data_IF_011195526787
#
_entry.id   IF_011195526787
#
_cell.length_a   1.000
_cell.length_b   1.000
_cell.length_c   1.000
_cell.angle_alpha   90.00
_cell.angle_beta   90.00
_cell.angle_gamma   90.00
#
_symmetry.space_group_name_H-M   'P 1'
#
loop_
_entity.id
_entity.type
_entity.pdbx_description
1 polymer ?
#
# COMPACT_ATOMS: atom_id res chain seq x y z
N UNK A 1 -16.97 -16.34 17.96
CA UNK A 1 -16.42 -15.36 16.95
C UNK A 1 -17.00 -14.56 15.48
N UNK A 2 -16.73 -14.96 14.64
CA UNK A 2 -17.27 -14.87 12.89
C UNK A 2 -19.02 -14.97 12.92
N UNK A 3 -19.73 -16.10 13.67
CA UNK A 3 -20.70 -16.44 13.53
C UNK A 3 -21.99 -15.39 15.00
N UNK A 4 -21.09 -15.26 15.72
CA UNK A 4 -21.36 -14.13 16.78
C UNK A 4 -22.00 -12.46 15.75
N UNK A 5 -20.69 -12.28 14.82
CA UNK A 5 -20.26 -10.85 14.51
C UNK A 5 -21.61 -11.08 13.57
N UNK A 6 -21.51 -12.06 12.89
CA UNK A 6 -22.83 -12.05 11.89
C UNK A 6 -24.19 -11.99 11.79
N UNK A 7 -24.02 -12.53 13.61
CA UNK A 7 -25.63 -12.38 14.13
C UNK A 7 -26.10 -11.07 14.22
N UNK A 8 -24.93 -10.59 15.20
CA UNK A 8 -25.09 -9.39 16.01
C UNK A 8 -24.72 -7.74 15.08
N UNK A 9 -24.03 -7.88 14.23
CA UNK A 9 -24.09 -6.98 12.57
C UNK A 9 -23.36 -7.62 11.52
N UNK A 10 -24.41 -7.39 10.61
CA UNK A 10 -24.35 -7.87 9.22
C UNK A 10 -23.78 -7.19 8.46
N UNK A 11 -23.91 -5.85 8.45
CA UNK A 11 -23.44 -4.29 7.79
C UNK A 11 -21.86 -4.57 7.75
N UNK A 12 -21.35 -5.00 9.23
CA UNK A 12 -19.92 -4.53 9.27
C UNK A 12 -19.10 -5.59 9.01
N UNK A 13 -19.73 -7.11 8.65
CA UNK A 13 -18.73 -8.06 8.17
C UNK A 13 -18.87 -7.70 6.18
N UNK A 14 -19.89 -7.16 5.85
CA UNK A 14 -19.70 -6.70 4.48
C UNK A 14 -19.00 -5.73 4.26
N UNK A 15 -18.76 -4.53 5.27
CA UNK A 15 -17.75 -3.47 5.18
C UNK A 15 -16.60 -4.31 4.98
N UNK A 16 -16.35 -4.88 6.24
CA UNK A 16 -14.86 -5.48 6.19
C UNK A 16 -14.35 -6.56 4.71
N UNK A 17 -15.61 -7.02 4.38
CA UNK A 17 -14.72 -7.77 3.06
C UNK A 17 -14.88 -6.80 1.72
N UNK A 18 -15.74 -5.66 1.82
CA UNK A 18 -15.58 -4.76 0.74
C UNK A 18 -14.02 -3.97 1.06
N UNK A 19 -13.62 -3.91 2.07
CA UNK A 19 -12.26 -2.68 2.37
C UNK A 19 -11.74 -4.10 1.93
N UNK A 20 -11.19 -5.37 2.16
CA UNK A 20 -10.47 -6.92 1.76
C UNK A 20 -10.41 -6.12 0.17
N UNK A 21 -11.38 -6.84 -0.42
CA UNK A 21 -11.72 -6.51 -1.78
C UNK A 21 -11.19 -5.94 -2.27
N UNK A 22 -11.15 -4.18 -1.74
CA UNK A 22 -10.49 -3.17 -2.68
C UNK A 22 -9.45 -3.20 -2.39
N UNK A 23 -8.68 -3.61 -1.09
CA UNK A 23 -7.34 -3.84 -0.97
C UNK A 23 -6.78 -4.64 -2.41
N UNK A 24 -7.29 -6.10 -2.28
CA UNK A 24 -7.05 -7.04 -3.53
C UNK A 24 -7.21 -6.02 -4.21
N UNK A 25 -7.63 -5.61 -5.34
CA UNK A 25 -8.47 -4.74 -6.39
C UNK A 25 -6.62 -3.97 -6.25
N UNK A 26 -6.63 -2.64 -5.63
CA UNK A 26 -5.66 -1.98 -5.76
C UNK A 26 -3.82 -2.79 -5.50
N UNK A 27 -4.02 -3.88 -5.00
CA UNK A 27 -2.78 -4.66 -4.94
C UNK A 27 -2.18 -4.73 -6.20
N UNK A 28 -3.53 -5.78 -7.07
CA UNK A 28 -3.29 -6.16 -8.56
C UNK A 28 -2.36 -4.86 -9.30
N UNK A 29 -3.40 -3.71 -9.36
CA UNK A 29 -3.01 -3.06 -10.09
C UNK A 29 -1.38 -2.34 -9.75
N UNK A 30 -1.24 -2.57 -8.59
CA UNK A 30 0.15 -1.79 -8.14
C UNK A 30 1.18 -2.79 -8.74
N UNK A 31 0.71 -4.33 -9.01
CA UNK A 31 1.58 -5.29 -9.17
C UNK A 31 1.81 -4.65 -10.68
N UNK A 32 0.55 -4.59 -11.71
CA UNK A 32 0.78 -4.35 -12.97
C UNK A 32 1.10 -3.31 -13.75
N UNK A 33 1.85 -2.17 -12.67
CA UNK A 33 2.56 -1.10 -12.85
C UNK A 33 3.64 -1.46 -12.94
N UNK A 34 4.09 -2.24 -11.69
CA UNK A 34 5.62 -2.62 -11.30
C UNK A 34 6.18 -3.16 -12.54
N UNK A 35 5.18 -4.59 -13.32
CA UNK A 35 6.06 -5.27 -14.05
C UNK A 35 5.76 -4.63 -15.48
N UNK A 36 4.89 -3.02 -15.95
CA UNK A 36 4.96 -2.34 -16.60
C UNK A 36 6.43 -1.88 -16.79
N UNK A 37 6.54 -1.09 -15.35
CA UNK A 37 7.80 -0.23 -14.79
C UNK A 37 9.03 -1.12 -15.42
N UNK A 38 9.34 -2.50 -14.75
CA UNK A 38 10.40 -2.93 -15.08
C UNK A 38 10.28 -3.32 -16.08
N UNK A 39 9.65 -3.76 -17.05
CA UNK A 39 9.83 -4.21 -18.54
C UNK A 39 10.45 -2.84 -19.18
N UNK A 40 10.16 -1.84 -19.04
CA UNK A 40 10.61 -0.40 -19.79
C UNK A 40 12.18 -0.49 -18.87
N UNK A 41 12.46 -0.41 -17.70
CA UNK A 41 14.07 -0.50 -17.07
C UNK A 41 14.62 -1.39 -17.96
N UNK A 42 14.18 -2.78 -17.57
CA UNK A 42 15.02 -3.85 -18.54
C UNK A 42 15.35 -3.18 -20.11
N UNK A 43 14.19 -2.55 -20.78
CA UNK A 43 14.65 -1.78 -22.36
C UNK A 43 15.75 -1.06 -22.02
N UNK A 44 15.60 0.01 -20.78
CA UNK A 44 16.38 1.26 -21.22
C UNK A 44 17.94 0.27 -20.39
N UNK A 45 17.93 -0.31 -20.00
CA UNK A 45 19.61 -1.35 -19.23
C UNK A 45 19.94 -1.70 -20.52
N UNK A 46 19.63 -2.91 -21.28
CA UNK A 46 19.90 -2.82 -22.45
C UNK A 46 20.11 -2.30 -23.91
N UNK A 47 19.42 -1.10 -23.79
CA UNK A 47 19.55 -0.35 -25.15
C UNK A 47 20.37 0.80 -24.70
N UNK A 48 20.81 0.98 -23.02
CA UNK A 48 22.18 2.19 -23.12
C UNK A 48 23.41 1.39 -22.45
N UNK A 49 23.32 -0.32 -22.89
CA UNK A 49 23.60 -1.10 -22.15
C UNK A 49 25.01 -0.79 -21.03
N UNK A 50 23.83 -0.23 -19.77
CA UNK A 50 24.57 0.12 -18.61
C UNK A 50 24.87 -1.41 -17.89
N UNK A 51 26.12 -1.77 -17.83
CA UNK A 51 27.04 -2.82 -17.31
C UNK A 51 27.24 -2.28 -16.14
N UNK A 52 26.97 -3.18 -15.45
CA UNK A 52 27.48 -3.15 -13.61
C UNK A 52 28.93 -3.66 -14.25
N UNK A 53 30.34 -3.18 -13.75
CA UNK A 53 31.77 -3.32 -13.66
C UNK A 53 32.32 -4.48 -13.35
N UNK A 54 31.19 -5.26 -12.49
CA UNK A 54 31.44 -6.70 -12.15
C UNK A 54 30.53 -7.52 -13.12
N UNK A 55 29.27 -7.88 -13.67
CA UNK A 55 29.12 -8.83 -14.88
C UNK A 55 27.93 -9.02 -14.11
N UNK A 56 27.71 -8.47 -12.90
CA UNK A 56 25.91 -8.64 -12.45
C UNK A 56 25.15 -8.38 -12.80
N UNK A 57 24.05 -8.78 -12.97
CA UNK A 57 22.86 -8.19 -13.88
C UNK A 57 21.89 -7.10 -12.74
N UNK A 58 21.55 -6.39 -13.99
CA UNK A 58 20.78 -4.78 -12.78
C UNK A 58 19.34 -5.47 -12.41
N UNK A 59 19.57 -5.62 -11.73
CA UNK A 59 18.07 -5.74 -10.36
C UNK A 59 17.15 -4.60 -11.15
N UNK A 60 16.41 -4.85 -11.88
CA UNK A 60 15.16 -4.06 -12.72
C UNK A 60 14.09 -4.08 -12.27
N UNK A 61 13.79 -4.51 -11.25
CA UNK A 61 12.47 -4.70 -10.53
C UNK A 61 12.90 -3.81 -9.17
N UNK A 62 14.59 -3.73 -8.32
CA UNK A 62 14.26 -2.95 -7.43
C UNK A 62 14.46 -1.69 -8.16
N UNK A 63 14.57 -1.15 -9.54
CA UNK A 63 15.15 -0.14 -10.11
C UNK A 63 13.56 0.40 -10.17
N UNK A 64 12.98 -0.46 -10.81
CA UNK A 64 11.38 -0.39 -10.98
C UNK A 64 10.46 0.25 -10.17
N UNK A 65 10.50 -0.43 -8.65
CA UNK A 65 10.23 -0.04 -7.11
C UNK A 65 10.83 1.92 -7.06
N UNK A 66 12.48 1.94 -7.56
CA UNK A 66 12.63 2.86 -6.70
C UNK A 66 11.76 4.23 -8.14
N UNK A 67 11.94 3.99 -9.10
CA UNK A 67 10.72 5.18 -10.20
C UNK A 67 9.48 5.21 -9.50
N UNK A 68 8.70 4.38 -8.83
CA UNK A 68 7.83 3.77 -8.69
C UNK A 68 7.40 4.85 -7.11
N UNK A 69 8.16 4.94 -6.11
CA UNK A 69 8.25 5.68 -4.40
C UNK A 69 8.86 6.81 -5.42
N UNK A 70 9.64 7.15 -6.57
CA UNK A 70 10.31 8.32 -6.58
C UNK A 70 11.25 8.76 -5.87
N UNK A 71 12.45 7.64 -5.14
CA UNK A 71 13.49 8.01 -4.39
C UNK A 71 14.32 9.05 -4.57
N UNK A 72 14.96 10.11 -3.70
CA UNK A 72 16.02 10.48 -4.30
C UNK A 72 17.48 9.84 -4.17
N UNK A 73 17.42 8.91 -3.03
CA UNK A 73 19.03 8.14 -3.22
C UNK A 73 18.25 6.88 -3.19
N UNK A 74 19.20 5.62 -3.29
CA UNK A 74 18.70 4.29 -3.61
C UNK A 74 19.72 3.50 -2.58
N UNK A 75 19.87 3.27 -1.40
CA UNK A 75 21.17 2.44 -0.11
C UNK A 75 21.24 0.93 -0.73
N UNK A 76 22.35 0.84 -1.14
CA UNK A 76 21.94 -0.24 -1.92
C UNK A 76 23.20 -1.20 -2.14
N UNK A 77 23.64 -2.27 -2.85
CA UNK A 77 24.67 -2.68 -3.43
C UNK A 77 25.52 -1.81 -4.19
N UNK A 78 26.49 -1.80 -3.78
CA UNK A 78 27.62 -0.61 -4.38
C UNK A 78 27.23 -0.35 -6.22
N UNK A 79 27.15 -1.48 -6.73
CA UNK A 79 26.54 -1.01 -8.00
C UNK A 79 24.96 -0.29 -8.56
N UNK A 80 24.33 -0.66 -7.58
CA UNK A 80 23.15 0.29 -7.60
C UNK A 80 22.17 1.35 -7.46
N UNK A 81 23.54 1.61 -6.42
CA UNK A 81 23.71 2.89 -5.47
C UNK A 81 24.32 3.69 -6.70
N UNK A 82 25.42 3.02 -7.42
CA UNK A 82 26.48 3.74 -8.70
C UNK A 82 25.37 4.09 -9.84
N UNK A 83 24.86 3.45 -9.91
CA UNK A 83 23.36 3.40 -11.33
C UNK A 83 22.68 4.06 -11.04
N UNK A 84 21.93 4.06 -9.62
CA UNK A 84 20.79 5.31 -9.69
C UNK A 84 21.41 6.84 -9.62
N UNK A 85 22.75 7.03 -8.84
CA UNK A 85 23.15 8.20 -8.75
C UNK A 85 23.22 8.83 -10.21
N UNK A 86 24.16 7.72 -11.31
CA UNK A 86 24.64 8.47 -12.53
C UNK A 86 23.09 8.42 -13.56
N UNK A 87 22.29 7.83 -13.21
CA UNK A 87 20.84 7.76 -14.35
C UNK A 87 19.45 7.87 -13.81
N UNK A 88 18.84 7.98 -12.43
CA UNK A 88 18.00 8.28 -11.86
C UNK A 88 17.21 8.90 -12.77
N UNK A 89 17.87 10.54 -13.57
CA UNK A 89 17.05 11.25 -13.95
C UNK A 89 16.65 10.54 -15.23
N UNK A 90 17.09 9.22 -16.01
CA UNK A 90 16.42 8.52 -17.18
C UNK A 90 15.70 7.71 -16.66
N UNK A 91 15.94 7.47 -15.56
CA UNK A 91 14.80 6.04 -14.52
C UNK A 91 13.50 6.81 -14.68
N UNK A 92 13.50 8.11 -13.99
CA UNK A 92 12.21 9.04 -13.46
C UNK A 92 11.56 9.63 -14.94
N UNK A 93 12.32 9.37 -15.63
CA UNK A 93 11.76 9.85 -16.68
C UNK A 93 10.55 8.16 -17.69
N UNK A 94 11.23 7.27 -17.07
CA UNK A 94 10.11 5.89 -17.72
C UNK A 94 9.07 6.32 -16.48
N UNK A 95 8.86 7.28 -15.71
CA UNK A 95 7.31 7.43 -14.82
C UNK A 95 6.81 8.54 -15.60
N UNK A 96 5.55 7.07 -16.26
CA UNK A 96 4.23 7.49 -16.93
C UNK A 96 3.48 8.71 -15.51
N UNK A 97 3.59 9.97 -16.15
CA UNK A 97 2.81 10.85 -15.15
C UNK A 97 1.06 10.61 -15.75
N UNK A 98 0.84 10.14 -16.35
CA UNK A 98 -0.97 9.76 -16.63
C UNK A 98 -1.00 8.46 -15.47
N UNK A 99 0.08 7.34 -15.41
CA UNK A 99 -0.17 6.37 -14.31
C UNK A 99 -0.09 6.54 -13.40
N UNK A 100 0.70 7.91 -12.84
CA UNK A 100 0.61 7.91 -11.27
C UNK A 100 -0.05 8.98 -11.09
N UNK A 101 -0.63 9.80 -11.78
CA UNK A 101 -1.72 10.68 -11.64
C UNK A 101 -3.07 9.60 -11.17
N UNK A 102 -3.58 8.32 -11.68
CA UNK A 102 -4.71 7.50 -11.66
C UNK A 102 -4.50 6.82 -10.19
N UNK A 103 -3.05 6.26 -10.35
CA UNK A 103 -2.77 5.64 -9.03
C UNK A 103 -2.85 6.61 -7.69
N UNK A 104 -2.56 7.61 -7.86
CA UNK A 104 -2.88 9.18 -7.08
C UNK A 104 -4.33 8.77 -6.73
N UNK A 105 -4.95 9.09 -7.60
CA UNK A 105 -6.21 9.08 -7.51
C UNK A 105 -7.20 7.63 -6.84
N UNK A 106 -6.73 6.64 -6.93
CA UNK A 106 -6.82 5.90 -6.32
C UNK A 106 -7.12 5.32 -5.50
N UNK A 107 -5.29 6.16 -4.69
CA UNK A 107 -5.16 5.80 -3.04
C UNK A 107 -5.63 7.08 -2.39
N UNK A 108 -6.16 7.97 -2.96
CA UNK A 108 -6.97 9.04 -2.40
C UNK A 108 -8.55 8.67 -2.13
N UNK A 109 -8.80 8.18 -2.97
CA UNK A 109 -10.16 7.40 -2.89
C UNK A 109 -10.48 6.37 -1.60
N UNK A 110 -9.90 5.62 -1.76
CA UNK A 110 -9.33 4.44 -0.77
C UNK A 110 -9.10 4.83 0.37
N UNK A 111 -8.34 6.03 0.62
CA UNK A 111 -8.18 6.85 2.04
C UNK A 111 -9.70 7.50 2.13
N UNK A 112 -10.33 8.23 1.77
CA UNK A 112 -11.66 8.93 2.05
C UNK A 112 -12.29 7.66 2.25
N UNK A 113 -12.23 6.53 1.72
CA UNK A 113 -13.17 5.43 2.22
C UNK A 113 -12.41 4.48 3.56
N UNK A 114 -11.53 4.70 3.98
CA UNK A 114 -10.89 4.56 5.01
C UNK A 114 -11.36 5.26 6.29
N UNK A 115 -10.96 6.97 6.08
CA UNK A 115 -11.63 7.40 7.51
C UNK A 115 -12.82 7.64 7.62
N UNK A 116 -13.98 7.57 6.30
CA UNK A 116 -15.50 6.95 6.22
C UNK A 116 -15.88 5.83 6.96
N UNK A 117 -14.51 4.72 6.83
CA UNK A 117 -15.52 3.47 7.75
C UNK A 117 -14.96 3.86 9.19
N UNK A 118 -13.99 4.25 9.65
CA UNK A 118 -13.33 5.18 10.65
C UNK A 118 -14.42 5.39 11.21
N UNK A 119 -15.18 6.58 10.72
CA UNK A 119 -15.99 7.61 11.35
C UNK A 119 -17.28 6.53 11.87
N UNK A 120 -17.68 5.59 11.05
CA UNK A 120 -18.67 4.83 11.23
C UNK A 120 -18.85 3.55 12.29
N UNK A 121 -17.54 3.38 12.43
CA UNK A 121 -16.96 2.41 13.78
C UNK A 121 -16.91 3.50 14.94
N UNK A 122 -16.35 4.63 14.75
CA UNK A 122 -16.51 5.16 16.15
C UNK A 122 -18.15 5.63 16.76
N UNK A 123 -19.14 5.73 15.71
CA UNK A 123 -20.19 6.49 15.37
C UNK A 123 -21.06 4.75 16.37
N UNK A 124 -20.50 3.48 15.72
CA UNK A 124 -21.64 2.47 16.17
C UNK A 124 -20.66 2.11 17.33
N UNK A 125 -19.43 2.47 18.25
CA UNK A 125 -18.88 2.05 19.32
C UNK A 125 -20.44 3.15 20.20
N UNK A 126 -20.23 4.42 19.87
CA UNK A 126 -20.47 5.46 20.87
C UNK A 126 -22.01 5.02 21.10
N UNK A 127 -23.10 4.13 19.68
CA UNK A 127 -24.51 3.45 20.19
C UNK A 127 -24.33 1.74 21.06
N UNK A 128 -23.45 1.42 20.84
CA UNK A 128 -23.51 0.51 21.44
C UNK A 128 -23.66 0.90 23.09
N UNK A 129 -22.33 1.86 23.26
CA UNK A 129 -21.75 2.40 24.74
C UNK A 129 -23.19 3.28 25.32
N UNK A 130 -24.14 3.59 24.11
CA UNK A 130 -25.03 4.40 24.65
C UNK A 130 -26.33 3.10 25.14
N UNK A 131 -26.26 2.32 24.37
CA UNK A 131 -27.61 0.77 24.61
C UNK A 131 -27.29 -0.05 25.41
N UNK A 132 -25.99 0.13 25.79
CA UNK A 132 -25.92 -0.62 27.02
C UNK A 132 -25.21 -0.43 28.07
N UNK A 133 -25.35 0.92 28.08
CA UNK A 133 -25.23 1.67 29.56
C UNK A 133 -23.55 1.86 29.83
N UNK A 134 -22.50 1.11 28.98
CA UNK A 134 -21.06 1.07 28.94
C UNK A 134 -20.15 2.26 28.80
N UNK A 135 -19.56 2.66 30.24
CA UNK A 135 -18.72 3.80 29.38
C UNK A 135 -17.16 3.66 29.16
N UNK A 136 -16.46 3.93 28.38
CA UNK A 136 -15.11 3.88 28.14
C UNK A 136 -14.31 3.45 29.64
N UNK A 137 -14.76 3.88 30.52
CA UNK A 137 -13.67 3.43 31.87
C UNK A 137 -14.15 1.77 31.84
N UNK A 138 -15.33 1.27 31.94
CA UNK A 138 -16.17 0.10 31.90
C UNK A 138 -15.35 -0.93 30.65
N UNK A 139 -15.08 -0.05 29.82
CA UNK A 139 -14.17 -0.85 28.53
C UNK A 139 -12.71 -1.62 29.11
N UNK A 140 -12.10 0.24 29.78
CA UNK A 140 -10.97 0.11 30.15
C UNK A 140 -10.44 -1.02 30.77
N UNK A 141 -11.29 -1.05 31.56
CA UNK A 141 -11.16 -2.34 33.11
C UNK A 141 -11.49 -3.77 32.45
N UNK A 142 -11.96 -4.02 31.68
CA UNK A 142 -11.69 -5.48 30.80
C UNK A 142 -10.86 -5.88 30.48
N UNK A 143 -10.27 -4.98 30.52
CA UNK A 143 -8.71 -5.08 29.73
C UNK A 143 -7.67 -5.31 30.71
N UNK A 144 -7.82 -5.77 31.82
CA UNK A 144 -6.91 -5.66 33.10
C UNK A 144 -6.55 -6.79 34.24
N UNK A 145 -8.04 -8.08 34.27
CA UNK A 145 -8.31 -8.75 35.09
C UNK A 145 -9.20 -10.13 34.33
N UNK A 146 -9.07 -10.04 33.21
CA UNK A 146 -9.90 -10.90 32.97
C UNK A 146 -9.04 -12.14 31.71
N UNK A 147 -7.36 -11.92 31.47
CA UNK A 147 -6.41 -12.76 31.08
C UNK A 147 -5.26 -13.36 31.71
N UNK A 148 -5.91 -13.49 33.27
CA UNK A 148 -5.05 -13.66 34.27
C UNK A 148 -6.05 -14.41 35.13
#
# INVERSE_FOLDING_TARGET
MLRELASDNPGLLKDIKQHDDVVEDIQEEIDEVLDRLQSRVEGLVVEESFANDDGEEVDSELIAKCVLYGYERVDGPLNHEVLWEEHSEEFLELKDSELMSELHSQRDEYLDRCESLKTELIDYKIQLQRKYGISEQDIRELDTESLF
#
